data_IF_614141260697
#
_entry.id   IF_614141260697
#
_cell.length_a   1.000
_cell.length_b   1.000
_cell.length_c   1.000
_cell.angle_alpha   90.00
_cell.angle_beta   90.00
_cell.angle_gamma   90.00
#
_symmetry.space_group_name_H-M   'P 1'
#
loop_
_entity.id
_entity.type
_entity.pdbx_description
1 polymer ?
#
# COMPACT_ATOMS: atom_id res chain seq x y z
N UNK A 1 4.85 3.65 23.72
CA UNK A 1 3.29 3.48 22.86
C UNK A 1 2.84 4.70 22.24
N UNK A 2 2.85 6.11 22.43
CA UNK A 2 2.27 7.00 21.73
C UNK A 2 3.36 7.15 20.20
N UNK A 3 4.75 7.21 20.66
CA UNK A 3 5.38 7.79 19.73
C UNK A 3 5.57 6.58 18.46
N UNK A 4 4.86 4.98 18.79
CA UNK A 4 4.90 4.03 17.27
C UNK A 4 3.51 4.03 16.94
N UNK A 5 2.27 4.75 17.78
CA UNK A 5 1.16 5.16 17.26
C UNK A 5 1.55 6.06 16.06
N UNK A 6 2.10 7.06 16.53
CA UNK A 6 2.46 8.77 15.52
C UNK A 6 3.02 8.18 14.17
N UNK A 7 3.91 7.33 14.41
CA UNK A 7 5.28 6.85 13.50
C UNK A 7 3.99 6.16 12.37
N UNK A 8 3.17 4.94 12.86
CA UNK A 8 1.73 4.47 11.65
C UNK A 8 1.23 5.37 11.33
N UNK A 9 0.46 6.30 12.26
CA UNK A 9 -0.60 7.24 11.70
C UNK A 9 0.52 8.17 10.65
N UNK A 10 1.44 8.63 10.73
CA UNK A 10 1.81 9.42 10.07
C UNK A 10 2.62 8.27 8.54
N UNK A 11 2.96 7.18 8.42
CA UNK A 11 2.73 6.58 7.67
C UNK A 11 1.52 6.11 6.53
N UNK A 12 0.85 5.92 7.11
CA UNK A 12 -1.23 5.89 6.55
C UNK A 12 -1.32 7.28 5.93
N UNK A 13 -1.13 8.28 6.52
CA UNK A 13 -1.00 9.19 5.73
C UNK A 13 -0.08 9.89 5.11
N UNK A 14 0.89 9.55 4.98
CA UNK A 14 1.23 9.38 3.12
C UNK A 14 0.78 8.91 2.43
N UNK A 15 1.06 7.45 2.59
CA UNK A 15 0.51 6.53 1.42
C UNK A 15 -1.38 7.03 1.10
N UNK A 16 -1.84 7.74 1.46
CA UNK A 16 -2.92 8.32 1.42
C UNK A 16 -3.09 9.39 0.49
N UNK A 17 -2.60 10.62 0.98
CA UNK A 17 -1.65 11.48 0.19
C UNK A 17 -1.16 11.39 -1.36
N UNK A 18 -0.32 10.23 -1.25
CA UNK A 18 0.17 9.79 -2.24
C UNK A 18 -0.73 8.97 -3.76
N UNK A 19 -1.71 8.48 -3.20
CA UNK A 19 -2.66 7.76 -3.31
C UNK A 19 -3.78 8.89 -4.37
N UNK A 20 -4.08 9.67 -3.14
CA UNK A 20 -4.95 10.47 -3.48
C UNK A 20 -4.72 11.74 -5.20
N UNK A 21 -3.26 12.15 -4.72
CA UNK A 21 -2.38 12.93 -5.52
C UNK A 21 -2.32 12.06 -7.14
N UNK A 22 -2.59 10.72 -7.31
CA UNK A 22 -2.35 9.86 -8.24
C UNK A 22 -3.83 9.88 -9.17
N UNK A 23 -4.78 9.23 -8.10
CA UNK A 23 -6.12 9.36 -8.66
C UNK A 23 -6.91 10.78 -8.87
N UNK A 24 -5.90 12.03 -8.24
CA UNK A 24 -6.75 13.11 -8.71
C UNK A 24 -6.06 13.25 -10.30
N UNK A 25 -4.69 12.87 -10.26
CA UNK A 25 -4.06 13.01 -12.14
C UNK A 25 -4.22 11.86 -12.76
N UNK A 26 -4.95 10.89 -12.31
CA UNK A 26 -5.73 10.28 -13.46
C UNK A 26 -6.98 10.57 -14.01
N UNK A 27 -8.00 10.83 -12.82
CA UNK A 27 -9.42 10.73 -12.76
C UNK A 27 -9.77 12.54 -13.61
N UNK A 28 -8.84 13.83 -13.36
CA UNK A 28 -8.34 14.83 -14.32
C UNK A 28 -8.50 14.72 -15.75
N UNK A 29 -7.47 13.76 -16.07
CA UNK A 29 -7.63 12.77 -17.98
C UNK A 29 -5.86 14.14 -18.40
N UNK A 30 -5.63 14.36 -17.49
CA UNK A 30 -4.02 14.73 -17.92
C UNK A 30 -2.95 13.97 -18.08
N UNK A 31 -3.14 12.84 -17.47
CA UNK A 31 -2.34 11.58 -17.80
C UNK A 31 -2.16 11.39 -19.37
N UNK A 32 -3.42 11.42 -19.51
CA UNK A 32 -3.96 10.62 -21.36
C UNK A 32 -2.91 11.71 -22.56
N UNK A 33 -2.72 12.99 -21.79
CA UNK A 33 -1.82 14.04 -22.90
C UNK A 33 -0.50 13.47 -22.85
N UNK A 34 0.10 12.59 -22.25
CA UNK A 34 1.55 12.36 -22.46
C UNK A 34 1.78 10.99 -23.36
N UNK A 35 2.76 10.84 -23.76
CA UNK A 35 2.84 10.06 -24.47
C UNK A 35 2.40 8.42 -24.11
N UNK A 36 2.48 7.11 -25.00
CA UNK A 36 1.88 5.64 -24.51
C UNK A 36 2.67 5.41 -23.30
N UNK A 37 4.03 5.56 -23.15
CA UNK A 37 4.78 5.34 -22.27
C UNK A 37 4.95 5.77 -21.09
N UNK A 38 4.45 6.97 -21.33
CA UNK A 38 4.17 7.63 -19.53
C UNK A 38 3.12 7.35 -19.47
N UNK A 39 1.98 7.20 -19.96
CA UNK A 39 0.39 6.60 -19.61
C UNK A 39 0.85 5.42 -19.05
N UNK A 40 1.55 4.28 -19.59
CA UNK A 40 1.50 3.30 -18.74
C UNK A 40 2.44 3.29 -17.39
N UNK A 41 3.39 3.86 -17.47
CA UNK A 41 4.30 4.13 -16.47
C UNK A 41 2.93 4.87 -15.10
N UNK A 42 2.26 6.11 -15.71
CA UNK A 42 1.04 7.04 -14.07
C UNK A 42 0.39 5.90 -13.92
N UNK A 43 0.21 4.87 -14.71
CA UNK A 43 -1.51 3.82 -14.56
C UNK A 43 -0.37 2.76 -13.41
N UNK A 44 0.90 2.03 -13.56
CA UNK A 44 1.07 1.77 -13.06
C UNK A 44 1.89 2.05 -12.10
N UNK A 45 2.36 3.32 -11.54
CA UNK A 45 2.46 3.64 -10.20
C UNK A 45 0.99 4.14 -9.28
N UNK A 46 0.34 4.16 -10.27
CA UNK A 46 -1.27 4.64 -9.52
C UNK A 46 -1.74 2.75 -8.60
N UNK A 47 -1.41 2.26 -9.58
CA UNK A 47 -1.74 0.72 -8.96
C UNK A 47 -0.83 0.40 -7.99
N UNK A 48 -0.04 0.31 -7.92
CA UNK A 48 1.38 0.25 -6.92
C UNK A 48 0.65 1.15 -5.54
N UNK A 49 0.63 2.02 -5.68
CA UNK A 49 0.38 3.07 -4.57
C UNK A 49 -1.32 2.53 -4.11
N UNK A 50 -2.20 2.15 -4.71
CA UNK A 50 -3.03 1.66 -3.87
C UNK A 50 -3.31 0.33 -3.92
N UNK A 51 -2.26 -0.73 -4.11
CA UNK A 51 -1.70 -1.96 -3.81
C UNK A 51 -1.01 -1.59 -2.30
N UNK A 52 0.02 -0.90 -2.20
CA UNK A 52 0.00 -0.39 -1.02
C UNK A 52 -0.60 -0.07 -0.02
N UNK A 53 -1.65 1.08 0.17
CA UNK A 53 -2.61 1.15 0.41
C UNK A 53 -3.82 -0.16 1.25
N UNK A 54 -4.13 -0.80 0.28
CA UNK A 54 -4.62 -2.30 0.01
C UNK A 54 -4.31 -3.12 1.08
N UNK A 55 -2.79 -3.41 0.98
CA UNK A 55 -2.03 -4.72 2.15
C UNK A 55 -1.74 -3.71 3.36
N UNK A 56 -1.64 -2.33 3.33
CA UNK A 56 -1.73 -1.75 4.39
C UNK A 56 -2.94 -2.05 5.45
N UNK A 57 -3.98 -1.69 5.02
CA UNK A 57 -5.32 -1.35 5.87
C UNK A 57 -5.69 -3.34 5.93
N UNK A 58 -5.55 -4.18 4.61
CA UNK A 58 -6.27 -4.83 5.13
C UNK A 58 -5.33 -5.98 6.20
N UNK A 59 -3.44 -5.51 5.86
CA UNK A 59 -3.14 -6.38 7.14
C UNK A 59 -3.37 -6.02 8.53
N UNK A 60 -4.15 -4.99 8.81
CA UNK A 60 -3.74 -3.84 9.83
C UNK A 60 -5.34 -4.74 10.26
N UNK A 61 -6.29 -4.68 9.09
CA UNK A 61 -7.91 -5.18 9.93
C UNK A 61 -7.51 -7.06 9.94
N UNK A 62 -6.95 -7.86 9.71
CA UNK A 62 -6.87 -8.87 9.49
C UNK A 62 -5.65 -9.24 10.53
N UNK A 63 -4.69 -8.57 11.21
CA UNK A 63 -3.47 -9.05 11.88
C UNK A 63 -3.63 -7.62 12.87
N UNK A 64 -4.47 -6.71 13.62
CA UNK A 64 -4.67 -5.92 14.46
C UNK A 64 -3.28 -6.12 15.47
N UNK A 65 -3.30 -7.01 16.21
CA UNK A 65 -1.59 -7.05 17.05
C UNK A 65 -0.89 -7.92 16.91
N UNK A 66 0.10 -7.48 16.10
CA UNK A 66 1.68 -8.63 15.71
C UNK A 66 2.43 -7.68 16.88
N UNK A 67 2.89 -8.72 17.75
CA UNK A 67 4.49 -7.93 18.05
C UNK A 67 5.71 -8.22 17.47
N UNK A 68 6.03 -7.47 16.33
CA UNK A 68 7.35 -7.67 16.04
C UNK A 68 9.06 -7.59 16.60
N UNK A 69 8.81 -7.00 18.24
CA UNK A 69 9.73 -7.08 18.87
C UNK A 69 10.21 -8.48 18.84
N UNK A 70 9.44 -9.51 19.41
CA UNK A 70 9.60 -10.53 19.95
C UNK A 70 9.31 -11.97 18.98
N UNK A 71 10.73 -12.64 18.60
CA UNK A 71 10.30 -13.67 17.32
C UNK A 71 9.46 -14.84 17.93
N UNK A 72 8.95 -14.98 19.39
CA UNK A 72 8.51 -16.54 19.69
C UNK A 72 7.26 -15.90 19.62
N UNK A 73 6.10 -14.87 19.50
CA UNK A 73 5.02 -14.67 19.32
C UNK A 73 5.00 -14.05 18.13
N UNK A 74 3.33 -14.89 18.02
CA UNK A 74 2.36 -14.17 16.29
C UNK A 74 3.31 -15.14 15.22
N UNK A 75 4.63 -15.87 15.35
CA UNK A 75 5.28 -16.04 14.55
C UNK A 75 4.49 -16.62 13.15
N UNK A 76 3.38 -17.13 13.50
CA UNK A 76 2.27 -17.59 12.08
C UNK A 76 1.71 -16.94 11.29
N UNK A 77 1.56 -15.61 12.51
CA UNK A 77 0.29 -14.58 11.89
C UNK A 77 1.32 -13.58 11.05
N UNK A 78 2.70 -13.68 11.88
CA UNK A 78 3.52 -12.40 10.64
C UNK A 78 4.15 -13.49 9.34
N UNK A 79 4.37 -14.63 9.40
CA UNK A 79 4.24 -15.03 7.91
C UNK A 79 3.18 -14.42 7.06
N UNK A 80 1.94 -14.60 7.64
CA UNK A 80 0.65 -14.69 6.60
C UNK A 80 0.46 -13.35 6.53
N UNK A 81 0.92 -12.24 7.14
CA UNK A 81 1.15 -10.77 6.96
C UNK A 81 1.88 -10.57 6.06
N UNK A 82 3.09 -10.83 6.33
CA UNK A 82 3.63 -10.63 5.09
C UNK A 82 3.67 -11.45 3.75
N UNK A 83 3.09 -12.47 3.76
CA UNK A 83 2.90 -13.42 2.66
C UNK A 83 1.95 -12.89 2.03
N UNK A 84 0.53 -12.26 2.74
CA UNK A 84 -0.86 -11.17 2.45
C UNK A 84 0.00 -9.97 1.60
N UNK A 85 0.83 -9.41 2.27
CA UNK A 85 1.08 -7.85 1.82
C UNK A 85 1.90 -8.40 0.47
N UNK A 86 2.86 -8.96 0.35
CA UNK A 86 3.43 -9.54 -0.74
C UNK A 86 2.50 -10.01 -2.29
N UNK A 87 1.74 -10.54 -1.62
CA UNK A 87 0.48 -11.10 -2.68
C UNK A 87 -0.47 -9.75 -3.52
N UNK A 88 -0.59 -8.50 -2.52
CA UNK A 88 -1.27 -7.48 -2.87
C UNK A 88 -0.56 -6.89 -4.04
N UNK A 89 0.60 -6.76 -3.80
CA UNK A 89 1.70 -6.30 -4.53
C UNK A 89 2.07 -7.04 -5.53
N UNK A 90 2.01 -8.24 -5.54
CA UNK A 90 1.73 -8.97 -7.31
C UNK A 90 0.83 -8.27 -7.66
N UNK A 91 -0.64 -8.91 -7.55
CA UNK A 91 -1.83 -8.60 -8.01
C UNK A 91 -2.08 -7.10 -8.78
N UNK A 92 -0.96 -6.41 -7.91
CA UNK A 92 -1.74 -4.75 -7.92
C UNK A 92 -0.51 -4.73 -9.41
N UNK A 93 0.45 -5.09 -9.26
CA UNK A 93 1.74 -5.05 -10.54
C UNK A 93 1.30 -6.10 -11.72
N UNK A 94 0.22 -6.43 -11.61
CA UNK A 94 -0.24 -7.35 -12.93
C UNK A 94 -1.52 -6.38 -13.33
N UNK A 95 -1.99 -5.45 -12.74
CA UNK A 95 -3.13 -4.85 -13.01
C UNK A 95 -4.20 -4.64 -12.11
N UNK A 96 -4.25 -5.25 -10.92
CA UNK A 96 -5.08 -5.11 -9.89
C UNK A 96 -5.83 -6.70 -10.03
#
# INVERSE_FOLDING_TARGET
MFKSFMTQLSRITHELTISAALLVFLLSGTYAHFPNNIQTIALKATLASLGFLHAHATTKLTFPAIDWANDNTDKMEKILRIVLYASFMYAYSHGG
#
